data_IF_770111021605
#
_entry.id   IF_770111021605
#
_cell.length_a   1.000
_cell.length_b   1.000
_cell.length_c   1.000
_cell.angle_alpha   90.00
_cell.angle_beta   90.00
_cell.angle_gamma   90.00
#
_symmetry.space_group_name_H-M   'P 1'
#
loop_
_entity.id
_entity.type
_entity.pdbx_description
1 polymer ?
#
# COMPACT_ATOMS: atom_id res chain seq x y z
N UNK A 1 17.12 -0.70 9.04
CA UNK A 1 18.61 -1.06 8.32
C UNK A 1 18.74 -0.71 7.30
N UNK A 2 19.57 -0.42 6.32
CA UNK A 2 20.29 0.39 5.29
C UNK A 2 20.29 -0.94 4.35
N UNK A 3 19.89 -0.94 3.70
CA UNK A 3 20.14 -1.43 2.08
C UNK A 3 21.32 -0.91 1.57
N UNK A 4 22.25 -1.83 0.72
CA UNK A 4 23.11 -1.71 -0.08
C UNK A 4 23.15 -0.54 -1.31
N UNK A 5 23.31 0.16 -1.51
CA UNK A 5 23.24 0.89 -2.37
C UNK A 5 22.49 0.17 -3.70
N UNK A 6 21.73 0.33 -5.14
CA UNK A 6 21.86 -0.71 -5.88
C UNK A 6 21.40 -1.88 -5.50
N UNK A 7 21.46 -2.32 -4.60
CA UNK A 7 20.69 -3.98 -4.16
C UNK A 7 19.67 -4.41 -4.23
N UNK A 8 19.21 -5.33 -4.63
CA UNK A 8 17.84 -5.72 -4.90
C UNK A 8 16.65 -5.45 -3.69
N UNK A 9 16.93 -5.84 -2.45
CA UNK A 9 16.85 -5.00 -1.37
C UNK A 9 16.34 -3.30 -1.21
N UNK A 10 17.41 -2.48 -1.86
CA UNK A 10 17.15 -1.36 -1.84
C UNK A 10 16.53 -0.39 -3.30
N UNK A 11 16.48 -1.89 -4.17
CA UNK A 11 15.79 -1.57 -5.15
C UNK A 11 14.02 -1.95 -4.84
N UNK A 12 13.73 -3.12 -4.32
CA UNK A 12 12.17 -3.39 -3.83
C UNK A 12 11.72 -1.95 -2.68
N UNK A 13 12.34 -1.80 -1.61
CA UNK A 13 11.97 -0.91 -1.02
C UNK A 13 11.52 0.09 -1.96
N UNK A 14 12.43 1.22 -2.45
CA UNK A 14 11.90 1.66 -3.50
C UNK A 14 10.88 1.74 -3.87
N UNK A 15 10.67 1.09 -5.12
CA UNK A 15 9.96 0.73 -5.68
C UNK A 15 8.60 0.65 -5.36
N UNK A 16 8.24 -0.14 -3.84
CA UNK A 16 7.15 -0.37 -3.04
C UNK A 16 6.81 1.06 -2.28
N UNK A 17 7.79 2.27 -1.72
CA UNK A 17 7.30 3.08 -1.16
C UNK A 17 7.24 4.19 -2.03
N UNK A 18 7.61 4.28 -3.33
CA UNK A 18 6.74 5.25 -4.32
C UNK A 18 5.41 4.71 -4.77
N UNK A 19 5.84 3.29 -5.22
CA UNK A 19 3.98 2.91 -5.36
C UNK A 19 2.87 3.22 -4.67
N UNK A 20 3.45 3.26 -3.41
CA UNK A 20 2.20 3.65 -2.50
C UNK A 20 1.97 5.06 -2.54
N UNK A 21 2.99 5.73 -2.40
CA UNK A 21 2.75 7.37 -2.71
C UNK A 21 2.25 8.08 -4.23
N UNK A 22 2.65 6.78 -5.22
CA UNK A 22 1.65 6.95 -6.31
C UNK A 22 0.52 6.88 -6.66
N UNK A 23 0.18 5.45 -5.71
CA UNK A 23 -1.44 4.90 -5.35
C UNK A 23 -2.31 5.93 -4.46
N UNK A 24 -1.33 6.60 -3.74
CA UNK A 24 -2.66 7.28 -2.97
C UNK A 24 -2.61 8.88 -3.15
N UNK A 25 -1.25 9.16 -4.53
CA UNK A 25 -1.80 11.18 -4.52
C UNK A 25 -2.08 11.32 -5.91
N UNK A 26 -1.77 9.94 -6.77
CA UNK A 26 -2.04 10.42 -8.39
C UNK A 26 -3.32 10.04 -8.55
N UNK A 27 -4.20 10.74 -9.35
CA UNK A 27 -5.81 10.70 -9.69
C UNK A 27 -6.24 9.83 -10.97
N UNK A 28 -4.73 9.44 -11.90
CA UNK A 28 -4.31 9.02 -13.04
C UNK A 28 -3.76 8.02 -13.00
N UNK A 29 -4.16 6.75 -13.68
CA UNK A 29 -2.76 5.85 -13.75
C UNK A 29 -1.76 5.80 -14.97
N UNK A 30 -2.42 6.67 -15.52
CA UNK A 30 -1.56 7.34 -16.84
C UNK A 30 0.12 7.53 -15.71
N UNK A 31 -0.16 8.81 -14.77
CA UNK A 31 0.96 9.44 -14.02
C UNK A 31 1.93 7.83 -13.51
N UNK A 32 1.41 6.97 -13.55
CA UNK A 32 1.92 5.57 -12.51
C UNK A 32 3.35 5.15 -12.97
N UNK A 33 4.44 5.50 -12.56
CA UNK A 33 5.42 5.28 -13.39
C UNK A 33 6.15 3.98 -12.51
N UNK A 34 5.77 3.40 -11.31
CA UNK A 34 6.31 2.49 -11.01
C UNK A 34 5.84 1.10 -11.16
N UNK A 35 4.82 1.25 -12.21
CA UNK A 35 4.05 -0.43 -13.03
C UNK A 35 4.37 -0.39 -14.79
N UNK A 36 3.79 -1.24 -14.89
CA UNK A 36 3.19 -1.77 -16.65
C UNK A 36 1.73 -1.43 -16.70
N UNK A 37 1.44 -0.25 -16.64
CA UNK A 37 0.11 0.13 -17.00
C UNK A 37 -1.04 -0.86 -17.91
N UNK A 38 -0.15 -1.67 -18.53
CA UNK A 38 -1.39 -2.15 -20.05
C UNK A 38 -1.15 -3.99 -19.04
N UNK A 39 -0.16 -4.24 -18.04
CA UNK A 39 -0.32 -5.49 -17.73
C UNK A 39 -0.56 -5.65 -15.87
N UNK A 40 -0.48 -4.29 -14.67
CA UNK A 40 -0.70 -4.13 -13.94
C UNK A 40 -1.73 -4.90 -13.25
N UNK A 41 -1.80 -5.99 -12.55
CA UNK A 41 -3.04 -6.12 -11.36
C UNK A 41 -2.02 -6.52 -9.74
N UNK A 42 -2.80 -6.28 -9.04
CA UNK A 42 -2.30 -6.46 -7.45
C UNK A 42 -3.35 -7.67 -6.91
N UNK A 43 -3.17 -8.52 -5.73
CA UNK A 43 -4.10 -9.18 -5.09
C UNK A 43 -3.44 -9.02 -3.67
N UNK A 44 -4.56 -9.13 -2.68
CA UNK A 44 -4.14 -9.15 -1.31
C UNK A 44 -5.12 -10.57 -0.69
N UNK A 45 -4.42 -11.12 0.06
CA UNK A 45 -5.13 -12.02 1.12
C UNK A 45 -5.09 -13.75 -0.38
N UNK A 46 -4.54 -13.80 -1.34
CA UNK A 46 -5.05 -14.67 -2.23
C UNK A 46 -6.25 -14.54 -2.91
N UNK A 47 -6.93 -12.97 -2.81
CA UNK A 47 -7.72 -12.80 -3.50
C UNK A 47 -7.52 -12.62 -5.28
N UNK A 48 -8.82 -12.53 -5.67
CA UNK A 48 -8.52 -12.22 -7.33
C UNK A 48 -8.10 -10.85 -7.27
N UNK A 49 -7.41 -11.24 -8.69
CA UNK A 49 -6.31 -9.81 -9.60
C UNK A 49 -7.55 -9.10 -9.81
N UNK A 50 -6.49 -7.88 -9.50
CA UNK A 50 -7.51 -6.42 -9.43
C UNK A 50 -6.73 -5.25 -10.19
N UNK A 51 -7.10 -4.09 -10.53
CA UNK A 51 -6.41 -3.65 -11.40
C UNK A 51 -6.22 -2.18 -10.82
N UNK A 52 -5.20 -1.38 -11.85
CA UNK A 52 -4.38 -0.11 -11.16
C UNK A 52 -5.78 0.60 -11.03
N UNK A 53 -7.22 0.52 -12.02
CA UNK A 53 -7.99 1.72 -11.88
C UNK A 53 -8.83 1.57 -11.26
N UNK A 54 -9.41 0.08 -10.48
CA UNK A 54 -9.67 -0.16 -9.38
C UNK A 54 -9.35 0.09 -8.00
N UNK A 55 -8.06 0.31 -7.89
CA UNK A 55 -7.77 0.76 -6.99
C UNK A 55 -7.65 2.68 -7.02
N UNK A 56 -7.79 3.21 -8.42
CA UNK A 56 -7.74 4.25 -8.55
C UNK A 56 -9.63 4.87 -7.84
N UNK A 57 -10.46 3.53 -8.27
CA UNK A 57 -11.54 4.17 -7.69
C UNK A 57 -12.23 3.59 -6.40
N UNK A 58 -11.44 2.67 -5.72
CA UNK A 58 -11.93 2.35 -4.25
C UNK A 58 -11.16 3.00 -2.89
N UNK A 59 -9.86 3.29 -3.71
CA UNK A 59 -8.75 4.37 -2.86
C UNK A 59 -8.00 2.99 -2.21
N UNK A 60 -6.50 3.06 -1.35
CA UNK A 60 -5.47 2.17 -1.89
C UNK A 60 -5.95 2.02 -0.55
N UNK A 61 -6.26 2.08 0.54
CA UNK A 61 -6.61 1.55 1.90
C UNK A 61 -7.74 0.20 1.47
N UNK A 62 -9.09 0.84 1.10
CA UNK A 62 -9.71 0.05 0.85
C UNK A 62 -9.57 -0.94 -0.35
N UNK A 63 -8.48 -1.17 -0.94
CA UNK A 63 -8.13 -1.82 -1.92
C UNK A 63 -7.11 -2.66 -1.06
N UNK A 64 -6.38 -2.44 0.03
CA UNK A 64 -5.35 -3.23 0.84
C UNK A 64 -6.04 -3.75 1.97
N UNK A 65 -6.90 -3.37 2.83
CA UNK A 65 -8.10 -4.12 3.71
C UNK A 65 -9.27 -4.42 3.52
N UNK A 66 -8.96 -5.51 4.34
CA UNK A 66 -10.47 -6.37 3.68
C UNK A 66 -10.89 -6.09 5.02
N UNK A 67 -12.54 -6.35 5.23
CA UNK A 67 -13.61 -5.87 5.88
C UNK A 67 -13.03 -6.73 7.22
N UNK A 68 -13.37 -5.88 8.15
CA UNK A 68 -13.05 -6.49 9.60
C UNK A 68 -14.11 -6.07 10.62
N UNK A 69 -13.95 -6.40 12.07
CA UNK A 69 -14.58 -5.99 13.16
C UNK A 69 -14.11 -4.13 13.34
N UNK A 70 -12.94 -4.39 12.95
CA UNK A 70 -12.68 -2.68 13.25
C UNK A 70 -12.33 -1.55 11.92
N UNK A 71 -12.63 -2.19 10.43
CA UNK A 71 -12.61 -1.36 9.44
C UNK A 71 -13.68 -1.85 8.33
N UNK A 72 -14.83 -1.23 7.73
CA UNK A 72 -15.51 -1.73 6.90
C UNK A 72 -14.87 -0.73 5.74
N UNK A 73 -14.60 -1.33 4.38
CA UNK A 73 -14.46 -0.37 2.99
C UNK A 73 -15.70 -0.16 2.71
N UNK A 74 -16.62 -0.24 2.90
CA UNK A 74 -18.19 -0.53 2.13
C UNK A 74 -18.26 1.35 2.82
N UNK A 75 -18.25 1.27 4.18
CA UNK A 75 -18.44 3.01 4.86
C UNK A 75 -17.65 3.89 5.37
N UNK A 76 -16.35 3.89 4.37
CA UNK A 76 -15.39 4.65 4.18
C UNK A 76 -14.65 4.51 2.81
N UNK A 77 -15.01 5.66 2.73
CA UNK A 77 -14.68 6.62 1.23
C UNK A 77 -12.97 6.63 1.31
N UNK A 78 -12.40 6.93 0.25
CA UNK A 78 -10.55 7.34 -0.16
C UNK A 78 -10.16 8.36 0.83
N UNK A 79 -11.47 9.50 1.26
CA UNK A 79 -10.78 10.43 1.99
C UNK A 79 -11.00 10.05 3.75
N UNK A 80 -11.95 9.77 3.86
CA UNK A 80 -12.29 9.24 5.35
C UNK A 80 -11.39 8.74 6.00
N UNK A 81 -11.30 7.37 4.66
CA UNK A 81 -9.95 6.42 5.91
C UNK A 81 -8.58 6.79 5.46
N UNK A 82 -7.70 7.92 4.73
CA UNK A 82 -6.78 8.41 4.56
C UNK A 82 -6.41 9.11 5.78
N UNK A 83 -7.63 10.01 5.74
CA UNK A 83 -7.66 11.19 7.60
C UNK A 83 -7.53 10.39 8.27
N UNK A 84 -8.39 9.26 8.64
CA UNK A 84 -8.44 8.27 10.02
C UNK A 84 -6.88 7.56 9.81
N UNK A 85 -6.30 6.84 9.16
CA UNK A 85 -5.40 6.41 9.13
C UNK A 85 -3.96 7.35 9.33
N UNK A 86 -3.97 8.74 8.56
CA UNK A 86 -3.52 9.80 9.15
C UNK A 86 -3.07 10.57 10.50
N UNK A 87 -4.15 10.63 10.95
CA UNK A 87 -4.46 11.06 12.17
C UNK A 87 -3.98 10.23 12.57
N UNK A 88 -4.47 9.00 13.18
CA UNK A 88 -4.57 8.20 14.38
C UNK A 88 -2.50 7.95 14.06
N UNK A 89 -1.76 7.79 13.69
CA UNK A 89 -0.81 7.21 12.95
C UNK A 89 0.23 7.91 11.81
N UNK A 90 0.74 9.10 12.37
CA UNK A 90 1.28 10.18 11.53
C UNK A 90 2.59 9.79 10.70
N UNK A 91 3.22 8.89 11.03
CA UNK A 91 4.54 8.65 11.16
C UNK A 91 3.79 6.95 10.92
N UNK A 92 4.38 6.52 9.32
CA UNK A 92 4.06 5.15 9.11
C UNK A 92 4.70 4.61 8.12
N UNK A 93 6.01 4.41 9.11
CA UNK A 93 7.08 3.69 8.21
C UNK A 93 7.26 2.38 8.09
N UNK A 94 8.04 2.16 6.99
CA UNK A 94 8.01 0.58 6.34
C UNK A 94 9.13 0.63 5.46
N UNK A 95 9.58 -0.83 5.80
CA UNK A 95 11.22 -1.26 5.33
C UNK A 95 10.76 -2.74 4.77
N UNK A 96 11.71 -3.09 3.62
CA UNK A 96 12.38 -4.89 3.77
C UNK A 96 13.22 -5.24 4.55
N UNK A 97 12.85 -6.31 5.16
CA UNK A 97 13.27 -7.03 6.59
C UNK A 97 14.08 -8.36 5.50
N UNK A 98 13.76 -8.75 4.50
CA UNK A 98 14.24 -9.47 4.38
C UNK A 98 13.67 -10.31 2.49
N UNK A 99 14.64 -10.35 1.45
CA UNK A 99 14.01 -10.82 -0.09
C UNK A 99 14.35 -12.13 0.39
N UNK A 100 13.73 -13.11 -0.58
CA UNK A 100 13.89 -14.56 -0.37
C UNK A 100 14.01 -14.88 -2.00
N UNK A 101 13.57 -14.11 -2.84
CA UNK A 101 13.96 -14.53 -4.09
C UNK A 101 14.22 -13.23 -5.44
N UNK A 102 14.74 -13.34 -6.16
CA UNK A 102 15.36 -12.53 -7.24
C UNK A 102 14.62 -12.11 -8.62
N UNK A 103 14.25 -11.44 -9.23
CA UNK A 103 14.12 -11.33 -10.78
C UNK A 103 13.86 -12.79 -11.72
N UNK A 104 12.77 -13.46 -12.16
CA UNK A 104 11.45 -12.27 -12.77
C UNK A 104 10.25 -12.17 -11.74
N UNK A 105 10.56 -12.89 -10.76
CA UNK A 105 9.79 -13.30 -9.45
C UNK A 105 10.16 -12.64 -7.85
N UNK A 106 10.11 -11.80 -7.48
CA UNK A 106 10.69 -10.90 -6.34
C UNK A 106 9.69 -11.23 -4.59
N UNK A 107 10.26 -12.51 -4.00
CA UNK A 107 9.09 -12.54 -2.80
C UNK A 107 10.16 -11.88 -1.65
N UNK A 108 9.50 -11.75 -0.58
CA UNK A 108 10.41 -10.18 0.05
C UNK A 108 9.02 -10.10 1.43
N UNK A 109 9.46 -10.36 2.61
CA UNK A 109 9.11 -10.12 4.01
C UNK A 109 9.60 -8.45 4.11
N UNK A 110 8.41 -7.88 4.82
CA UNK A 110 8.40 -6.42 5.15
C UNK A 110 7.85 -5.67 6.59
N UNK A 111 8.04 -5.06 6.98
CA UNK A 111 7.08 -4.77 8.41
C UNK A 111 6.54 -3.02 8.38
N UNK A 112 5.60 -2.52 8.93
CA UNK A 112 5.45 -1.46 9.36
C UNK A 112 5.37 -0.99 10.57
N UNK A 113 5.63 -0.03 11.18
CA UNK A 113 6.05 0.51 12.24
C UNK A 113 5.77 1.93 12.27
N UNK A 114 5.36 2.79 13.51
CA UNK A 114 4.57 3.92 13.89
C UNK A 114 4.09 4.25 14.97
N UNK A 115 4.12 5.34 15.40
CA UNK A 115 3.22 5.74 16.62
C UNK A 115 1.82 6.17 16.78
N UNK A 116 1.54 5.34 17.57
CA UNK A 116 -0.03 6.14 17.52
C UNK A 116 -0.16 7.40 18.49
N UNK A 117 -0.20 8.29 17.61
CA UNK A 117 -0.57 9.68 18.34
C UNK A 117 -2.33 10.63 18.80
N UNK A 118 -3.17 9.62 18.33
CA UNK A 118 -4.44 9.64 17.93
C UNK A 118 -5.31 8.36 18.32
N UNK A 119 -6.47 8.22 18.82
CA UNK A 119 -7.46 7.24 18.72
C UNK A 119 -7.94 7.15 17.28
N UNK A 120 -8.08 5.35 16.99
CA UNK A 120 -8.71 5.60 15.64
C UNK A 120 -10.05 5.87 15.63
N UNK A 121 -10.64 7.03 14.62
CA UNK A 121 -12.00 6.78 14.64
C UNK A 121 -12.37 6.35 13.07
N UNK A 122 -13.09 5.10 13.18
CA UNK A 122 -13.60 4.45 11.85
C UNK A 122 -15.16 4.19 12.13
N UNK A 123 -15.90 4.49 10.99
CA UNK A 123 -17.25 4.07 11.10
C UNK A 123 -17.33 2.63 10.65
N UNK A 124 -17.78 1.79 11.00
CA UNK A 124 -17.86 0.47 10.62
C UNK A 124 -19.94 0.13 10.58
N UNK A 125 -19.93 0.93 11.32
CA UNK A 125 -22.16 1.10 10.85
C UNK A 125 -22.41 2.38 10.29
#
# INVERSE_FOLDING_TARGET
>A
MKHEAGSLPDLVEKLVKNWEIEASYKTSLADWRTIDQKTYTFSLNGGPPQTGEHMLNVGTYNALLTASSYYDPAHNDFETSHKAFKRMMPTFAWEVTEVYSGPPTVVFKWRHWGDMANDYVGYNE
#
